data_IF_330243707526
#
_entry.id   IF_330243707526
#
_cell.length_a   1.000
_cell.length_b   1.000
_cell.length_c   1.000
_cell.angle_alpha   90.00
_cell.angle_beta   90.00
_cell.angle_gamma   90.00
#
_symmetry.space_group_name_H-M   'P 1'
#
loop_
_entity.id
_entity.type
_entity.pdbx_description
1 polymer ?
#
# COMPACT_ATOMS: atom_id res chain seq x y z
N UNK A 1 9.37 -1.55 -8.94
CA UNK A 1 8.86 -2.48 -8.67
C UNK A 1 8.90 -3.73 -8.80
N UNK A 2 8.24 -4.70 -8.17
CA UNK A 2 8.49 -6.09 -8.97
C UNK A 2 7.42 -6.39 -9.96
N UNK A 3 7.21 -7.98 -10.39
CA UNK A 3 6.84 -8.03 -11.33
C UNK A 3 5.37 -8.56 -10.80
N UNK A 4 4.90 -8.81 -9.42
CA UNK A 4 3.87 -8.98 -8.95
C UNK A 4 3.00 -7.55 -8.25
N UNK A 5 3.75 -6.86 -7.67
CA UNK A 5 3.38 -5.79 -7.61
C UNK A 5 2.96 -4.44 -8.76
N UNK A 6 3.30 -4.67 -9.87
CA UNK A 6 3.46 -4.38 -11.15
C UNK A 6 2.02 -5.08 -11.35
N UNK A 7 1.94 -6.33 -11.47
CA UNK A 7 0.63 -7.34 -11.98
C UNK A 7 -0.60 -6.41 -11.00
N UNK A 8 -0.23 -6.88 -9.75
CA UNK A 8 -1.55 -6.08 -8.88
C UNK A 8 -1.94 -4.70 -8.91
N UNK A 9 -0.83 -3.71 -8.93
CA UNK A 9 -1.11 -1.98 -9.81
C UNK A 9 -2.12 -2.15 -11.04
N UNK A 10 -1.63 -2.52 -11.81
CA UNK A 10 -2.49 -2.89 -13.53
C UNK A 10 -3.57 -3.59 -13.25
N UNK A 11 -3.75 -4.61 -12.52
CA UNK A 11 -5.54 -4.92 -12.51
C UNK A 11 -6.25 -4.05 -11.72
N UNK A 12 -5.77 -3.51 -10.22
CA UNK A 12 -6.46 -2.50 -9.46
C UNK A 12 -6.80 -1.38 -10.24
N UNK A 13 -5.70 -0.66 -10.91
CA UNK A 13 -5.94 0.15 -12.27
C UNK A 13 -7.45 -0.16 -13.17
N UNK A 14 -7.39 -1.33 -13.62
CA UNK A 14 -8.34 -1.62 -14.35
C UNK A 14 -9.40 -1.75 -14.05
N UNK A 15 -9.58 -2.66 -12.81
CA UNK A 15 -10.84 -2.77 -11.87
C UNK A 15 -11.55 -1.33 -11.41
N UNK A 16 -10.82 -0.58 -11.03
CA UNK A 16 -10.94 0.65 -10.71
C UNK A 16 -12.04 1.52 -11.63
N UNK A 17 -11.10 1.80 -12.93
CA UNK A 17 -12.02 2.25 -14.00
C UNK A 17 -13.05 1.46 -14.59
N UNK A 18 -13.04 0.25 -14.64
CA UNK A 18 -14.49 -0.51 -14.88
C UNK A 18 -15.69 -0.38 -13.78
N UNK A 19 -15.18 -0.36 -12.63
CA UNK A 19 -16.20 -0.71 -12.08
C UNK A 19 -16.68 0.50 -10.73
N UNK A 20 -15.57 1.32 -10.49
CA UNK A 20 -15.72 2.15 -9.74
C UNK A 20 -15.82 3.62 -10.13
N UNK A 21 -15.95 4.16 -11.58
CA UNK A 21 -15.89 5.46 -11.90
C UNK A 21 -14.60 5.82 -11.57
N UNK A 22 -13.30 5.11 -11.47
CA UNK A 22 -12.51 5.76 -10.40
C UNK A 22 -11.85 7.44 -11.07
N UNK A 23 -11.44 8.12 -9.79
CA UNK A 23 -11.12 9.61 -10.80
C UNK A 23 -9.95 9.84 -9.34
N UNK A 24 -8.73 10.53 -10.10
CA UNK A 24 -7.62 10.67 -9.24
C UNK A 24 -7.52 12.16 -9.56
N UNK A 25 -8.00 13.11 -8.47
CA UNK A 25 -7.56 14.80 -8.92
C UNK A 25 -6.19 15.19 -8.62
N UNK A 26 -6.02 15.90 -8.97
CA UNK A 26 -4.67 16.31 -8.98
C UNK A 26 -3.31 15.93 -8.89
N UNK A 27 -3.18 14.66 -9.97
CA UNK A 27 -2.30 13.47 -9.70
C UNK A 27 -0.98 14.23 -10.14
N UNK A 28 -0.73 14.99 -10.69
CA UNK A 28 0.56 16.24 -10.80
C UNK A 28 1.13 16.09 -9.20
N UNK A 29 0.39 16.73 -8.27
CA UNK A 29 0.85 16.84 -6.55
C UNK A 29 1.23 15.97 -6.05
N UNK A 30 0.90 14.46 -6.88
CA UNK A 30 1.92 13.25 -5.97
C UNK A 30 3.42 13.36 -5.87
N UNK A 31 4.16 13.37 -4.99
CA UNK A 31 5.49 13.26 -4.82
C UNK A 31 5.92 12.19 -5.68
N UNK A 32 6.97 12.08 -6.27
CA UNK A 32 6.82 10.53 -7.02
C UNK A 32 8.68 10.40 -6.74
N UNK A 33 9.26 11.03 -5.83
CA UNK A 33 10.42 10.47 -4.80
C UNK A 33 10.80 10.90 -3.45
N UNK A 34 11.85 10.61 -3.00
CA UNK A 34 12.21 10.65 -1.61
C UNK A 34 11.03 9.92 -0.29
N UNK A 35 11.00 10.19 0.54
CA UNK A 35 10.34 10.09 2.16
C UNK A 35 8.71 10.42 1.30
N UNK A 36 7.99 9.48 1.54
CA UNK A 36 6.67 10.01 1.57
C UNK A 36 5.63 9.43 2.10
N UNK A 37 4.64 10.02 3.23
CA UNK A 37 3.06 9.44 4.07
C UNK A 37 2.19 9.64 3.00
N UNK A 38 1.25 9.00 2.73
CA UNK A 38 0.29 9.21 1.80
C UNK A 38 -0.91 8.78 3.05
N UNK A 39 -1.28 9.72 3.60
CA UNK A 39 -2.74 9.91 4.38
C UNK A 39 -4.11 9.30 3.76
N UNK A 40 -5.21 8.84 3.95
CA UNK A 40 -6.16 8.41 3.47
C UNK A 40 -7.38 7.68 4.45
N UNK A 41 -8.95 8.29 4.63
CA UNK A 41 -9.75 7.55 5.31
C UNK A 41 -9.78 6.66 5.05
N UNK A 42 -9.69 5.14 5.70
CA UNK A 42 -10.30 3.88 5.52
C UNK A 42 -11.67 3.56 5.61
N UNK A 43 -12.17 2.93 4.86
CA UNK A 43 -13.85 2.16 4.71
C UNK A 43 -13.91 0.82 4.50
N UNK A 44 -12.76 0.04 3.29
CA UNK A 44 -13.38 -1.16 3.19
C UNK A 44 -11.61 -1.87 2.12
N UNK A 45 -11.63 -2.89 2.19
CA UNK A 45 -10.46 -3.76 2.15
C UNK A 45 -10.03 -3.06 0.53
N UNK A 46 -10.60 -2.48 -0.09
CA UNK A 46 -10.26 -2.06 -1.29
C UNK A 46 -9.93 -0.91 -1.60
N UNK A 47 -9.66 0.07 -0.49
CA UNK A 47 -9.03 0.99 -0.32
C UNK A 47 -7.07 1.09 -0.64
N UNK A 48 -7.26 -0.15 -0.20
CA UNK A 48 -4.95 0.61 -0.23
C UNK A 48 -4.75 0.23 -1.82
N UNK A 49 -5.51 -1.21 -2.28
CA UNK A 49 -5.14 -0.89 -3.76
C UNK A 49 -5.34 0.25 -4.43
N UNK A 50 -6.61 1.03 -4.21
CA UNK A 50 -7.31 1.41 -4.82
C UNK A 50 -6.53 2.92 -4.49
N UNK A 51 -6.02 3.35 -3.46
CA UNK A 51 -5.10 4.77 -3.03
C UNK A 51 -3.94 4.37 -3.50
N UNK A 52 -3.68 3.25 -3.68
CA UNK A 52 -2.03 3.07 -5.01
C UNK A 52 -2.23 3.66 -5.91
N UNK A 53 -2.91 3.71 -6.54
CA UNK A 53 -3.45 4.32 -8.00
C UNK A 53 -2.91 5.42 -7.79
N UNK A 54 -2.89 6.32 -7.10
CA UNK A 54 -2.83 7.75 -7.12
C UNK A 54 -1.15 7.72 -7.49
N UNK A 55 0.01 6.97 -6.89
CA UNK A 55 1.29 6.75 -7.26
C UNK A 55 1.84 6.00 -8.38
N UNK A 56 2.56 6.78 -9.18
CA UNK A 56 3.21 5.70 -10.16
C UNK A 56 4.44 5.05 -9.81
N UNK A 57 4.84 5.57 -8.78
CA UNK A 57 5.56 4.27 -7.88
C UNK A 57 5.14 2.93 -7.03
N UNK A 58 5.87 2.21 -6.36
CA UNK A 58 5.65 1.41 -5.46
C UNK A 58 5.39 1.97 -4.25
N UNK A 59 4.18 1.82 -3.10
CA UNK A 59 4.05 2.25 -1.58
C UNK A 59 4.43 1.04 -1.08
N UNK A 60 4.67 1.38 0.52
CA UNK A 60 4.35 0.32 1.16
C UNK A 60 3.19 0.54 2.05
N UNK A 61 2.35 -0.40 2.38
CA UNK A 61 1.20 -0.88 3.09
C UNK A 61 1.61 -1.37 4.66
N UNK A 62 1.02 -0.81 5.27
CA UNK A 62 0.54 -1.85 6.34
C UNK A 62 -0.64 -2.91 6.70
N UNK A 63 -0.47 -4.13 7.04
CA UNK A 63 -1.94 -4.30 6.86
C UNK A 63 -2.09 -5.76 8.51
N UNK A 64 -2.66 -5.73 9.13
CA UNK A 64 -3.19 -7.04 10.12
C UNK A 64 -2.15 -8.12 10.14
N UNK A 65 -1.54 -8.68 10.85
CA UNK A 65 -0.77 -9.90 11.14
C UNK A 65 -1.48 -11.10 10.29
N UNK A 66 -2.71 -10.67 11.59
CA UNK A 66 -3.59 -12.06 11.43
C UNK A 66 -3.75 -12.48 9.74
N UNK A 67 -3.38 -11.62 8.33
CA UNK A 67 -4.30 -11.69 7.21
C UNK A 67 -3.05 -12.03 6.49
N UNK A 68 -1.74 -11.95 7.48
CA UNK A 68 -0.33 -12.87 6.25
C UNK A 68 -1.16 -14.54 6.93
N UNK A 69 -1.43 -14.81 8.39
CA UNK A 69 -1.44 -16.24 8.24
C UNK A 69 -2.08 -17.23 7.58
N UNK A 70 -2.87 -16.72 6.77
CA UNK A 70 -3.49 -17.41 4.96
C UNK A 70 -2.72 -17.59 3.92
N UNK A 71 -2.45 -19.08 4.15
CA UNK A 71 -1.25 -19.69 2.90
C UNK A 71 -1.33 -18.62 1.69
N UNK A 72 -2.40 -18.40 0.79
CA UNK A 72 -2.33 -17.56 0.37
C UNK A 72 -1.62 -15.72 0.45
N UNK A 73 -2.23 -15.45 1.33
CA UNK A 73 -1.85 -13.95 1.38
C UNK A 73 -0.49 -13.45 2.06
N UNK A 74 -0.31 -14.65 2.72
CA UNK A 74 0.79 -14.95 3.52
C UNK A 74 2.17 -15.10 2.36
N UNK A 75 2.07 -15.31 1.20
CA UNK A 75 2.56 -15.34 -0.04
C UNK A 75 2.52 -14.54 -0.32
N UNK A 76 0.95 -13.64 -0.95
CA UNK A 76 1.37 -12.55 -2.30
C UNK A 76 1.65 -11.52 -1.24
N UNK A 77 1.18 -10.80 -0.09
CA UNK A 77 0.95 -9.67 0.16
C UNK A 77 2.45 -8.96 0.69
N UNK A 78 3.17 -9.78 1.24
CA UNK A 78 4.89 -9.52 0.97
C UNK A 78 5.38 -9.06 -0.41
N UNK A 79 5.05 -9.60 -1.28
CA UNK A 79 4.97 -9.36 -2.56
C UNK A 79 4.67 -7.92 -3.07
N UNK A 80 3.67 -7.37 -2.82
CA UNK A 80 2.95 -6.06 -2.52
C UNK A 80 3.75 -5.44 -2.27
N UNK A 81 4.71 -5.34 -1.47
CA UNK A 81 4.96 -4.55 -0.04
C UNK A 81 4.03 -4.15 1.20
N UNK A 82 3.31 -4.84 1.87
CA UNK A 82 2.92 -4.87 2.78
C UNK A 82 3.56 -5.58 4.33
N UNK A 83 3.57 -4.84 5.25
CA UNK A 83 3.94 -4.81 5.84
C UNK A 83 3.26 -5.13 7.16
N UNK A 84 3.49 -6.32 7.78
CA UNK A 84 2.01 -7.20 9.00
C UNK A 84 2.60 -6.23 10.16
N UNK A 85 1.41 -5.83 10.90
CA UNK A 85 1.47 -5.05 11.81
C UNK A 85 0.59 -5.62 13.23
N UNK A 86 1.02 -5.63 14.17
CA UNK A 86 -0.02 -6.25 15.70
C UNK A 86 -0.96 -5.27 16.15
N UNK A 87 -2.16 -5.70 16.23
CA UNK A 87 -2.87 -4.25 16.59
C UNK A 87 -3.23 -4.62 18.03
N UNK A 88 -2.94 -5.66 18.93
CA UNK A 88 -3.13 -5.97 20.35
C UNK A 88 -2.03 -5.65 21.26
N UNK A 89 -1.32 -4.83 20.53
CA UNK A 89 0.26 -4.58 21.59
C UNK A 89 0.35 -2.92 21.42
N UNK A 90 1.16 -2.33 22.47
CA UNK A 90 1.65 -1.06 21.81
C UNK A 90 2.89 -1.13 20.98
N UNK A 91 2.00 -1.29 19.83
CA UNK A 91 2.75 -1.77 18.79
C UNK A 91 4.16 -0.72 17.99
N UNK A 92 5.57 -0.36 19.28
CA UNK A 92 6.28 0.11 18.64
C UNK A 92 6.60 -0.22 16.79
N UNK A 93 6.52 -1.46 16.80
CA UNK A 93 7.08 -2.35 15.76
C UNK A 93 6.50 -1.35 14.46
N UNK A 94 5.43 -1.39 14.18
CA UNK A 94 4.60 -0.85 13.41
C UNK A 94 5.36 0.65 12.60
N UNK A 95 5.52 1.34 13.97
CA UNK A 95 6.46 2.86 13.62
C UNK A 95 7.70 3.05 13.61
N UNK A 96 8.27 1.74 13.66
CA UNK A 96 9.91 1.81 13.91
C UNK A 96 9.82 1.61 12.04
N UNK A 97 9.01 0.30 11.56
CA UNK A 97 8.97 -0.53 10.23
C UNK A 97 8.65 1.08 9.56
N UNK A 98 7.63 1.92 9.51
CA UNK A 98 7.79 2.93 9.09
C UNK A 98 8.87 4.01 8.87
N UNK A 99 9.45 4.16 9.88
CA UNK A 99 10.66 5.03 9.98
C UNK A 99 11.65 4.58 9.10
N UNK A 100 12.01 3.14 9.03
CA UNK A 100 12.87 2.22 8.66
C UNK A 100 12.45 2.89 6.94
N UNK A 101 11.59 2.77 6.34
CA UNK A 101 10.74 2.65 5.02
C UNK A 101 11.04 4.17 4.54
N UNK A 102 10.25 5.27 5.33
CA UNK A 102 11.05 6.86 5.28
C UNK A 102 12.11 7.09 4.89
N UNK A 103 13.31 6.35 6.00
CA UNK A 103 14.65 6.38 6.05
C UNK A 103 15.34 6.03 4.76
N UNK A 104 14.70 5.44 3.56
CA UNK A 104 15.03 4.64 2.97
C UNK A 104 14.73 5.21 1.77
N UNK A 105 14.41 6.36 1.96
CA UNK A 105 13.54 7.37 0.60
C UNK A 105 12.13 6.57 0.00
N UNK A 106 11.53 5.67 0.58
CA UNK A 106 10.44 5.47 -0.05
C UNK A 106 8.88 5.96 0.68
N UNK A 107 8.07 5.34 0.05
CA UNK A 107 6.75 6.05 0.21
C UNK A 107 5.55 4.55 0.98
N UNK A 108 5.11 4.95 1.59
CA UNK A 108 4.49 4.46 2.69
C UNK A 108 2.85 4.65 3.02
N UNK A 109 2.00 4.34 2.98
CA UNK A 109 0.47 4.08 3.08
C UNK A 109 0.12 3.73 4.49
#
# INVERSE_FOLDING_TARGET
MNFYYWLGYTLSRLLAQIFFRFRILHRERMIQSGPVILAMNHQSFFDPPLAGNASDRAIFFLARRTLLDHWFWGWLLPKLNVIPVDQEGSDRSALKALIRILRAGEATL
#
